data_IF_662838108148
#
_entry.id   IF_662838108148
#
_cell.length_a   1.000
_cell.length_b   1.000
_cell.length_c   1.000
_cell.angle_alpha   90.00
_cell.angle_beta   90.00
_cell.angle_gamma   90.00
#
_symmetry.space_group_name_H-M   'P 1'
#
loop_
_entity.id
_entity.type
_entity.pdbx_description
1 polymer ?
#
# COMPACT_ATOMS: atom_id res chain seq x y z
N UNK A 1 4.70 -2.47 23.20
CA UNK A 1 4.78 -3.28 22.37
C UNK A 1 3.93 -3.40 21.20
N UNK A 2 4.71 -3.24 20.09
CA UNK A 2 3.87 -3.30 18.65
C UNK A 2 3.30 -4.74 18.04
N UNK A 3 2.22 -5.07 18.37
CA UNK A 3 1.75 -6.02 17.73
C UNK A 3 1.57 -6.08 16.04
N UNK A 4 2.67 -6.32 15.47
CA UNK A 4 2.33 -6.43 13.84
C UNK A 4 1.35 -7.47 14.10
N UNK A 5 0.61 -6.93 12.96
CA UNK A 5 -0.61 -7.64 12.85
C UNK A 5 -0.11 -8.60 12.04
N UNK A 6 -1.05 -9.89 12.41
CA UNK A 6 -0.34 -11.60 11.96
C UNK A 6 -0.57 -11.10 10.27
N UNK A 7 0.51 -11.66 9.92
CA UNK A 7 0.89 -11.68 8.43
C UNK A 7 -0.77 -12.25 8.05
N UNK A 8 -1.55 -11.84 7.34
CA UNK A 8 -2.67 -12.93 7.11
C UNK A 8 -2.03 -14.14 6.05
N UNK A 9 -2.37 -15.31 6.51
CA UNK A 9 -2.09 -16.62 5.56
C UNK A 9 -2.73 -16.17 4.53
N UNK A 10 -1.85 -16.60 3.30
CA UNK A 10 -2.48 -16.36 1.96
C UNK A 10 -2.91 -17.72 1.68
N UNK A 11 -4.07 -18.01 1.72
CA UNK A 11 -4.74 -19.48 0.90
C UNK A 11 -4.46 -19.14 -0.70
N UNK A 12 -3.72 -20.49 -0.75
CA UNK A 12 -3.45 -20.93 -2.15
C UNK A 12 -4.57 -21.56 -3.11
N UNK A 13 -5.37 -21.89 -2.22
CA UNK A 13 -6.70 -22.20 -3.21
C UNK A 13 -7.31 -21.53 -3.59
N UNK A 14 -7.36 -19.76 -3.49
CA UNK A 14 -7.97 -19.10 -4.03
C UNK A 14 -7.62 -18.74 -5.17
N UNK A 15 -8.33 -18.60 -6.34
CA UNK A 15 -8.07 -18.13 -7.49
C UNK A 15 -7.71 -16.66 -8.08
N UNK A 16 -6.67 -16.35 -7.66
CA UNK A 16 -6.18 -15.12 -7.39
C UNK A 16 -4.63 -14.74 -7.51
N UNK A 17 -4.12 -13.70 -7.78
CA UNK A 17 -3.16 -13.00 -8.20
C UNK A 17 -2.17 -12.75 -6.81
N UNK A 18 -1.33 -13.92 -6.67
CA UNK A 18 -0.48 -13.57 -5.52
C UNK A 18 0.54 -12.99 -4.92
N UNK A 19 0.56 -12.27 -4.25
CA UNK A 19 1.38 -10.94 -4.01
C UNK A 19 2.42 -11.22 -2.60
N UNK A 20 3.75 -11.99 -3.51
CA UNK A 20 4.72 -12.32 -2.06
C UNK A 20 5.48 -11.74 -1.79
N UNK A 21 6.58 -11.32 -0.45
CA UNK A 21 7.64 -11.23 -0.38
C UNK A 21 8.51 -11.89 -1.47
N UNK A 22 9.73 -11.96 -1.64
CA UNK A 22 10.73 -12.95 -2.27
C UNK A 22 10.93 -14.14 -0.86
N UNK A 23 10.78 -13.51 0.42
CA UNK A 23 11.32 -14.48 1.49
C UNK A 23 10.02 -15.22 0.96
N UNK A 24 8.91 -15.08 1.69
CA UNK A 24 7.63 -16.23 1.75
C UNK A 24 7.03 -16.75 0.73
N UNK A 25 8.18 -16.61 -0.34
CA UNK A 25 7.61 -17.29 -2.16
C UNK A 25 9.05 -18.53 -1.54
N UNK A 26 9.73 -18.98 -0.77
CA UNK A 26 10.65 -19.81 -0.58
C UNK A 26 9.88 -21.04 -0.67
N UNK A 27 10.56 -22.00 -1.32
CA UNK A 27 9.82 -23.68 -1.45
C UNK A 27 8.23 -23.53 -1.90
N UNK A 28 8.04 -22.26 -2.49
CA UNK A 28 6.57 -22.48 -3.05
C UNK A 28 7.23 -21.85 -5.08
N UNK A 29 6.35 -22.47 -5.87
CA UNK A 29 6.50 -22.41 -7.06
C UNK A 29 5.17 -22.43 -8.19
N UNK A 30 5.55 -21.27 -9.22
CA UNK A 30 4.17 -20.57 -9.61
C UNK A 30 4.16 -20.76 -10.91
N UNK A 31 3.61 -20.98 -11.89
CA UNK A 31 3.46 -20.70 -13.66
C UNK A 31 4.15 -19.85 -14.24
N UNK A 32 3.57 -18.70 -13.77
CA UNK A 32 4.39 -17.23 -13.89
C UNK A 32 4.73 -16.34 -13.11
N UNK A 33 5.86 -15.23 -12.96
CA UNK A 33 6.44 -14.80 -11.63
C UNK A 33 6.74 -13.78 -12.03
N UNK A 34 6.29 -12.99 -11.55
CA UNK A 34 6.23 -11.21 -11.44
C UNK A 34 7.97 -10.53 -10.95
N UNK A 35 8.51 -10.33 -10.84
CA UNK A 35 9.59 -10.34 -9.66
C UNK A 35 9.84 -8.42 -10.07
N UNK A 36 8.87 -8.06 -9.50
CA UNK A 36 8.63 -6.16 -9.09
C UNK A 36 9.68 -5.32 -8.65
N UNK A 37 9.22 -4.29 -8.77
CA UNK A 37 10.14 -3.00 -8.30
C UNK A 37 12.03 -3.15 -8.24
N UNK A 38 12.46 -4.34 -9.15
CA UNK A 38 14.24 -4.38 -9.66
C UNK A 38 14.59 -3.01 -9.96
N UNK A 39 14.56 -2.02 -8.72
CA UNK A 39 15.65 -0.85 -8.95
C UNK A 39 16.45 -1.32 -8.10
N UNK A 40 17.91 -0.16 -8.43
CA UNK A 40 19.34 0.08 -7.97
C UNK A 40 18.04 0.43 -6.59
N UNK A 41 18.94 0.21 -5.35
CA UNK A 41 18.89 0.84 -4.05
C UNK A 41 17.52 0.23 -3.18
N UNK A 42 16.90 -0.54 -4.11
CA UNK A 42 15.44 -1.31 -3.45
C UNK A 42 15.81 -2.41 -3.74
N UNK A 43 16.91 -3.22 -4.74
CA UNK A 43 16.84 -4.63 -4.86
C UNK A 43 17.95 -5.05 -5.59
N UNK A 44 19.05 -4.56 -5.47
CA UNK A 44 19.53 -5.15 -3.81
C UNK A 44 19.58 -4.07 -3.27
N UNK A 45 18.72 -4.23 -1.82
CA UNK A 45 18.17 -3.03 -0.88
C UNK A 45 20.22 -2.54 -0.07
N UNK A 46 20.03 -1.43 0.86
CA UNK A 46 21.08 -0.56 1.38
C UNK A 46 21.27 -1.59 2.47
N UNK A 47 22.48 -1.83 2.68
CA UNK A 47 22.79 -2.67 4.07
C UNK A 47 22.21 -1.85 5.02
N UNK A 48 20.99 -2.22 5.94
CA UNK A 48 21.48 -1.49 7.51
C UNK A 48 22.03 -2.16 8.47
N UNK A 49 22.51 -1.19 9.07
CA UNK A 49 23.50 -1.91 10.31
C UNK A 49 22.15 -2.22 11.53
N UNK A 50 22.30 -3.22 12.19
CA UNK A 50 21.71 -3.15 13.31
C UNK A 50 21.75 -1.96 14.22
N UNK A 51 21.11 -1.48 14.89
CA UNK A 51 20.95 -0.46 15.74
C UNK A 51 22.32 -0.70 17.12
N UNK A 52 22.23 -1.92 17.66
CA UNK A 52 23.09 -2.37 18.82
C UNK A 52 23.42 -3.76 18.47
N UNK A 53 24.63 -3.46 17.98
CA UNK A 53 25.83 -4.74 16.88
C UNK A 53 26.09 -5.35 18.16
N UNK A 54 25.87 -7.08 18.15
CA UNK A 54 26.53 -8.25 18.82
C UNK A 54 27.84 -7.90 18.70
N UNK A 55 28.45 -7.92 20.06
CA UNK A 55 29.85 -8.10 20.64
C UNK A 55 30.31 -8.68 19.73
N UNK A 56 31.85 -8.95 19.46
CA UNK A 56 32.31 -10.11 18.30
C UNK A 56 32.24 -11.27 19.04
N UNK A 57 32.68 -12.05 20.29
CA UNK A 57 33.02 -12.70 20.92
C UNK A 57 31.65 -13.69 21.42
N UNK A 58 30.45 -13.19 20.73
CA UNK A 58 28.92 -13.69 20.67
C UNK A 58 28.55 -14.08 19.18
N UNK A 59 29.48 -13.64 18.42
CA UNK A 59 29.07 -14.04 16.72
C UNK A 59 29.70 -15.36 16.64
N UNK A 60 28.98 -16.01 16.96
CA UNK A 60 29.52 -17.75 16.64
C UNK A 60 29.69 -18.33 14.46
N UNK A 61 29.09 -17.12 13.94
CA UNK A 61 29.64 -17.74 12.34
C UNK A 61 30.56 -16.69 11.84
N UNK A 62 31.22 -17.44 10.61
CA UNK A 62 31.92 -17.19 10.28
C UNK A 62 31.60 -15.96 9.23
N UNK A 63 31.97 -15.19 9.35
CA UNK A 63 31.14 -13.71 8.55
C UNK A 63 31.99 -13.82 7.30
N UNK A 64 31.48 -13.92 6.50
CA UNK A 64 32.39 -14.23 4.51
C UNK A 64 33.33 -12.73 4.74
N UNK A 65 34.06 -13.42 4.01
CA UNK A 65 34.96 -12.22 3.37
C UNK A 65 34.07 -11.41 2.23
N UNK A 66 34.03 -9.73 1.99
CA UNK A 66 33.52 -9.27 0.72
C UNK A 66 31.91 -8.69 1.80
N UNK A 67 30.92 -8.06 0.77
CA UNK A 67 30.27 -7.72 0.88
C UNK A 67 29.47 -8.72 0.98
N UNK A 68 29.00 -9.12 2.38
CA UNK A 68 27.65 -10.17 2.92
C UNK A 68 26.93 -9.89 2.19
N UNK A 69 26.12 -8.98 2.99
CA UNK A 69 24.80 -8.24 2.34
C UNK A 69 24.05 -8.34 1.06
N UNK A 70 25.27 -7.81 -0.08
CA UNK A 70 25.22 -7.80 -1.20
C UNK A 70 25.17 -9.59 -1.92
N UNK A 71 26.18 -10.45 -1.86
CA UNK A 71 26.20 -11.65 -1.47
C UNK A 71 24.28 -12.60 -1.28
N UNK A 72 24.03 -11.67 0.11
CA UNK A 72 22.62 -12.49 0.25
C UNK A 72 21.65 -12.44 -0.02
N UNK A 73 21.60 -10.52 -0.99
CA UNK A 73 20.67 -10.22 -1.77
C UNK A 73 20.46 -10.61 -3.20
N UNK A 74 21.66 -11.40 -3.72
CA UNK A 74 21.93 -11.82 -5.20
C UNK A 74 21.39 -13.11 -4.72
N UNK A 75 21.39 -13.81 -3.26
CA UNK A 75 21.21 -15.63 -3.20
C UNK A 75 19.58 -15.34 -3.13
N UNK A 76 18.90 -14.34 -2.61
CA UNK A 76 17.41 -13.87 -2.54
C UNK A 76 16.89 -13.52 -4.03
N UNK A 77 17.61 -13.04 -4.95
CA UNK A 77 17.46 -12.65 -6.29
C UNK A 77 17.32 -14.26 -6.89
N UNK A 78 18.04 -15.38 -6.55
CA UNK A 78 17.80 -16.42 -7.65
C UNK A 78 16.79 -17.27 -6.94
N UNK A 79 16.94 -17.22 -5.17
CA UNK A 79 15.57 -17.57 -4.93
C UNK A 79 14.28 -17.28 -5.78
N UNK A 80 14.34 -16.13 -5.67
CA UNK A 80 12.57 -14.93 -6.83
C UNK A 80 12.89 -15.66 -8.06
N UNK A 81 14.06 -15.75 -8.81
CA UNK A 81 13.83 -16.59 -10.12
C UNK A 81 13.47 -17.73 -10.42
N UNK A 82 14.24 -18.39 -9.24
CA UNK A 82 13.87 -19.55 -9.53
C UNK A 82 12.45 -20.70 -9.10
N UNK A 83 11.56 -19.80 -8.74
CA UNK A 83 10.45 -19.66 -8.19
C UNK A 83 9.29 -20.09 -9.43
N UNK A 84 9.74 -19.39 -10.75
CA UNK A 84 8.63 -19.20 -12.04
C UNK A 84 9.27 -20.78 -12.39
N UNK A 85 7.86 -21.35 -12.91
CA UNK A 85 8.29 -23.08 -13.90
C UNK A 85 8.57 -22.86 -15.16
N UNK A 86 7.29 -21.47 -16.04
CA UNK A 86 7.40 -21.03 -17.42
C UNK A 86 7.83 -20.08 -17.82
N UNK A 87 7.18 -18.90 -17.11
CA UNK A 87 7.89 -17.62 -17.60
C UNK A 87 8.23 -16.57 -16.43
N UNK A 88 9.14 -16.07 -16.11
CA UNK A 88 9.35 -14.67 -15.91
C UNK A 88 9.64 -13.68 -15.99
N UNK A 89 8.56 -13.14 -15.58
CA UNK A 89 9.10 -11.22 -15.67
C UNK A 89 9.87 -10.10 -14.95
N UNK A 90 10.72 -9.80 -15.29
CA UNK A 90 11.26 -8.62 -14.65
C UNK A 90 10.77 -6.76 -15.02
N UNK A 91 10.28 -6.17 -14.16
CA UNK A 91 9.80 -4.90 -14.07
C UNK A 91 10.57 -4.00 -12.97
N UNK A 92 10.80 -2.89 -13.75
CA UNK A 92 11.63 -1.95 -12.96
C UNK A 92 11.38 -0.50 -13.38
N UNK A 93 11.26 0.28 -13.15
CA UNK A 93 10.54 1.52 -12.73
C UNK A 93 11.91 2.83 -12.67
N UNK A 94 11.93 3.77 -13.92
CA UNK A 94 12.57 5.19 -13.11
C UNK A 94 12.38 6.15 -12.54
N UNK A 95 11.33 6.15 -12.97
CA UNK A 95 10.35 7.02 -11.67
C UNK A 95 9.61 6.51 -10.72
N UNK A 96 9.88 6.60 -9.60
CA UNK A 96 8.93 6.12 -8.39
C UNK A 96 8.94 6.92 -7.65
N UNK A 97 8.66 8.53 -8.43
CA UNK A 97 7.58 9.40 -7.31
C UNK A 97 8.58 10.32 -6.35
N UNK A 98 9.99 9.80 -7.19
CA UNK A 98 11.37 10.73 -6.31
C UNK A 98 11.86 11.62 -7.26
N UNK A 99 12.40 12.58 -6.51
CA UNK A 99 13.04 13.81 -7.19
C UNK A 99 14.18 13.79 -8.43
N UNK A 100 14.63 12.27 -8.66
CA UNK A 100 15.75 11.94 -9.48
C UNK A 100 15.33 10.23 -9.82
N UNK A 101 15.42 10.42 -11.44
CA UNK A 101 15.26 8.83 -11.81
C UNK A 101 16.33 7.51 -11.13
N UNK A 102 15.50 6.44 -11.01
CA UNK A 102 16.30 5.71 -10.42
C UNK A 102 17.26 4.48 -11.83
N UNK A 103 17.96 4.01 -10.89
CA UNK A 103 18.89 3.24 -12.08
C UNK A 103 17.78 1.57 -12.29
N UNK A 104 18.10 0.79 -13.16
CA UNK A 104 17.87 -0.64 -13.20
C UNK A 104 18.63 -1.63 -12.45
N UNK A 105 18.36 -2.35 -11.50
CA UNK A 105 18.86 -3.18 -10.40
C UNK A 105 19.97 -3.58 -11.45
N UNK A 106 21.30 -3.99 -10.72
CA UNK A 106 22.02 -4.43 -11.47
C UNK A 106 21.88 -6.39 -11.74
N UNK A 107 21.12 -7.02 -10.73
CA UNK A 107 20.81 -7.80 -10.86
C UNK A 107 20.15 -8.49 -12.11
N UNK A 108 19.21 -7.31 -12.44
CA UNK A 108 18.95 -7.69 -13.91
C UNK A 108 20.13 -7.77 -14.76
N UNK A 109 20.54 -6.54 -15.05
CA UNK A 109 21.47 -6.17 -16.15
C UNK A 109 22.62 -7.74 -16.01
N UNK A 110 23.02 -8.05 -14.81
CA UNK A 110 23.38 -9.26 -15.01
C UNK A 110 23.23 -10.95 -15.07
N UNK A 111 21.96 -10.91 -14.77
CA UNK A 111 20.88 -12.45 -15.55
C UNK A 111 20.40 -12.53 -16.44
N UNK A 112 20.91 -11.21 -17.48
CA UNK A 112 19.83 -11.05 -18.59
C UNK A 112 21.59 -11.05 -19.73
N UNK A 113 22.72 -11.04 -18.71
CA UNK A 113 23.76 -10.30 -19.68
C UNK A 113 23.85 -8.88 -20.55
N UNK A 114 23.11 -8.31 -19.54
CA UNK A 114 22.79 -6.63 -20.50
C UNK A 114 24.22 -5.93 -20.14
N UNK A 115 24.59 -4.99 -21.33
CA UNK A 115 25.46 -3.83 -20.84
C UNK A 115 24.85 -2.40 -20.56
N UNK A 116 25.20 -1.68 -20.25
CA UNK A 116 24.79 -0.36 -19.86
C UNK A 116 23.77 0.44 -21.65
N UNK A 117 24.89 0.13 -22.43
CA UNK A 117 24.34 -0.06 -23.70
C UNK A 117 22.95 0.14 -23.83
N UNK A 118 22.43 -1.17 -23.85
CA UNK A 118 21.51 -2.06 -24.32
C UNK A 118 20.36 -1.26 -23.54
N UNK A 119 20.28 -0.84 -22.31
CA UNK A 119 19.76 0.04 -21.28
C UNK A 119 19.33 1.54 -22.06
N UNK A 120 18.40 1.36 -23.15
CA UNK A 120 18.32 2.83 -23.69
C UNK A 120 17.48 3.38 -23.07
N UNK A 121 17.47 4.84 -22.47
CA UNK A 121 16.04 5.63 -21.95
C UNK A 121 15.31 5.67 -22.99
N UNK A 122 14.11 5.35 -23.00
CA UNK A 122 13.32 5.57 -23.85
C UNK A 122 12.24 6.70 -22.70
N UNK A 123 13.01 8.02 -23.40
CA UNK A 123 12.40 9.20 -23.03
C UNK A 123 10.71 9.14 -23.33
N UNK A 124 10.20 8.90 -22.80
CA UNK A 124 8.55 8.94 -22.72
C UNK A 124 8.23 10.50 -22.96
N UNK A 125 7.68 11.18 -23.85
CA UNK A 125 7.36 12.16 -24.50
C UNK A 125 6.53 13.05 -23.28
N UNK A 126 6.89 13.94 -23.35
CA UNK A 126 5.61 15.20 -22.20
C UNK A 126 4.47 14.99 -22.12
N UNK A 127 3.68 14.57 -23.60
CA UNK A 127 2.20 14.09 -23.93
C UNK A 127 1.85 12.57 -23.26
N UNK A 128 2.91 11.87 -23.42
CA UNK A 128 2.38 10.27 -22.87
C UNK A 128 2.72 9.89 -21.01
N UNK A 129 3.10 11.04 -20.68
CA UNK A 129 3.26 11.83 -19.32
C UNK A 129 2.16 12.43 -18.73
N UNK A 130 1.56 12.97 -19.49
CA UNK A 130 0.32 13.69 -19.26
C UNK A 130 -0.52 13.07 -19.62
N UNK A 131 -0.86 12.01 -20.32
CA UNK A 131 -2.01 11.03 -20.81
C UNK A 131 -2.31 9.75 -19.90
N UNK A 132 -0.85 9.43 -19.55
CA UNK A 132 -1.31 8.16 -18.29
C UNK A 132 -1.14 8.75 -17.10
N UNK A 133 -0.81 9.72 -16.49
CA UNK A 133 -1.28 10.82 -15.25
C UNK A 133 -2.63 11.62 -15.45
N UNK A 134 -3.35 11.03 -16.53
CA UNK A 134 -4.89 11.91 -16.79
C UNK A 134 -5.45 11.45 -15.84
N UNK A 135 -6.31 12.06 -14.86
CA UNK A 135 -7.39 11.33 -14.66
C UNK A 135 -7.81 10.32 -15.54
N UNK A 136 -8.56 9.18 -15.03
CA UNK A 136 -9.53 8.12 -15.80
C UNK A 136 -10.72 8.98 -16.12
N UNK A 137 -11.30 9.12 -17.42
CA UNK A 137 -12.24 9.54 -17.87
C UNK A 137 -13.66 9.42 -17.42
N UNK A 138 -13.79 10.08 -16.06
CA UNK A 138 -14.49 9.88 -15.18
C UNK A 138 -16.01 10.74 -15.43
N UNK A 139 -17.28 9.91 -16.16
CA UNK A 139 -18.36 10.78 -16.34
C UNK A 139 -18.41 11.97 -15.55
N UNK A 140 -18.25 12.80 -16.46
CA UNK A 140 -18.62 14.55 -16.04
C UNK A 140 -19.67 14.48 -14.52
N UNK A 141 -19.59 14.82 -13.95
CA UNK A 141 -20.01 14.39 -12.49
C UNK A 141 -21.48 14.22 -13.08
N UNK A 142 -22.21 13.19 -12.61
CA UNK A 142 -23.90 12.86 -12.29
C UNK A 142 -23.81 13.74 -11.97
N UNK A 143 -24.93 14.91 -12.67
CA UNK A 143 -25.59 15.97 -12.51
C UNK A 143 -26.40 15.73 -10.94
N UNK A 144 -25.93 16.32 -10.06
CA UNK A 144 -27.06 16.33 -8.94
C UNK A 144 -28.10 16.24 -8.75
N UNK A 145 -29.27 15.02 -8.52
CA UNK A 145 -30.25 15.06 -8.63
C UNK A 145 -31.14 16.52 -7.96
N UNK A 146 -31.87 17.57 -8.36
CA UNK A 146 -32.37 18.35 -8.00
C UNK A 146 -33.53 18.07 -6.75
N UNK A 147 -33.55 18.24 -5.65
CA UNK A 147 -34.62 17.88 -4.75
C UNK A 147 -35.60 18.68 -5.35
N UNK A 148 -36.99 17.87 -5.47
CA UNK A 148 -38.21 18.34 -6.12
C UNK A 148 -38.72 19.07 -4.86
N UNK A 149 -39.15 20.48 -5.29
CA UNK A 149 -40.21 21.39 -4.90
C UNK A 149 -41.11 20.71 -3.60
N UNK A 150 -41.62 19.68 -3.63
CA UNK A 150 -42.79 18.72 -3.06
C UNK A 150 -42.31 18.13 -1.97
N UNK A 151 -40.68 17.97 -1.61
CA UNK A 151 -40.06 17.20 -0.73
C UNK A 151 -39.86 17.59 0.60
N UNK A 152 -40.28 17.05 1.24
CA UNK A 152 -40.64 17.52 2.84
C UNK A 152 -38.94 17.00 3.61
N UNK A 153 -38.05 18.28 3.33
CA UNK A 153 -36.84 18.01 4.13
C UNK A 153 -36.88 17.63 5.74
N UNK A 154 -35.88 16.90 5.97
CA UNK A 154 -35.80 16.43 7.21
C UNK A 154 -34.43 16.64 8.02
N UNK A 155 -34.73 18.23 8.38
CA UNK A 155 -33.42 18.75 9.19
C UNK A 155 -33.20 18.15 10.50
N UNK A 156 -32.11 18.07 10.84
CA UNK A 156 -31.52 17.90 11.85
C UNK A 156 -30.91 19.07 12.43
N UNK A 157 -30.80 19.12 13.37
CA UNK A 157 -29.22 20.58 14.11
C UNK A 157 -27.96 20.30 13.41
N UNK A 158 -27.71 19.42 13.89
CA UNK A 158 -26.29 18.88 12.50
C UNK A 158 -26.04 19.09 11.38
N UNK A 159 -27.33 18.60 10.34
CA UNK A 159 -27.55 19.15 8.82
C UNK A 159 -27.32 20.42 8.81
N UNK A 160 -27.81 21.31 9.44
CA UNK A 160 -27.99 22.96 9.42
C UNK A 160 -26.79 23.29 9.67
N UNK A 161 -26.40 23.16 10.58
CA UNK A 161 -24.86 23.16 11.39
C UNK A 161 -23.64 23.29 10.19
N UNK A 162 -23.53 22.00 9.68
CA UNK A 162 -23.02 21.43 8.55
C UNK A 162 -22.92 22.22 7.53
N UNK A 163 -23.77 22.65 7.13
CA UNK A 163 -24.52 23.66 5.76
C UNK A 163 -24.24 25.21 6.72
N UNK A 164 -24.30 25.63 6.95
CA UNK A 164 -23.72 27.23 7.65
C UNK A 164 -22.50 27.09 7.80
N UNK A 165 -21.70 26.01 8.11
CA UNK A 165 -20.15 26.03 8.17
C UNK A 165 -19.78 25.62 7.26
N UNK A 166 -20.13 25.27 6.17
CA UNK A 166 -19.32 24.32 5.07
C UNK A 166 -20.18 24.04 3.57
N UNK A 167 -21.05 24.64 2.94
CA UNK A 167 -22.01 23.50 2.06
C UNK A 167 -21.44 22.93 1.44
N UNK A 168 -20.23 22.58 0.73
CA UNK A 168 -19.35 21.14 0.60
C UNK A 168 -19.05 20.32 1.66
N UNK A 169 -18.98 20.29 3.00
CA UNK A 169 -19.12 19.83 4.14
C UNK A 169 -20.47 18.74 4.25
N UNK A 170 -21.43 19.77 3.63
CA UNK A 170 -22.41 19.27 4.00
C UNK A 170 -23.05 18.42 2.80
N UNK A 171 -22.25 18.33 1.64
CA UNK A 171 -22.15 17.29 0.24
C UNK A 171 -21.58 16.03 1.20
N UNK A 172 -20.50 16.41 1.40
CA UNK A 172 -19.64 15.11 1.81
C UNK A 172 -20.11 14.62 2.69
N UNK A 173 -20.67 15.02 3.98
CA UNK A 173 -21.11 14.54 5.01
C UNK A 173 -22.80 13.74 4.72
N UNK A 174 -23.50 14.48 4.03
CA UNK A 174 -25.00 14.07 4.17
C UNK A 174 -25.87 13.44 2.77
N UNK A 175 -24.73 14.23 1.60
CA UNK A 175 -25.12 13.65 0.72
C UNK A 175 -24.65 12.61 -0.50
N UNK A 176 -23.37 12.32 -0.21
CA UNK A 176 -22.36 11.92 -0.79
C UNK A 176 -22.20 10.22 0.36
N UNK A 177 -22.55 10.86 1.68
CA UNK A 177 -22.19 9.52 3.07
C UNK A 177 -20.74 9.50 2.97
N UNK A 178 -19.84 10.13 2.65
CA UNK A 178 -18.18 10.03 3.03
C UNK A 178 -18.49 9.88 4.38
N UNK A 179 -17.40 8.39 4.96
CA UNK A 179 -17.25 7.95 6.17
C UNK A 179 -16.17 8.78 6.58
N UNK A 180 -16.72 9.41 7.70
CA UNK A 180 -15.88 10.24 8.57
C UNK A 180 -15.70 9.51 10.08
N UNK A 181 -14.54 9.51 10.16
CA UNK A 181 -14.05 8.51 11.41
C UNK A 181 -14.54 9.82 12.89
N UNK A 182 -15.44 8.97 13.63
CA UNK A 182 -15.79 9.73 14.98
C UNK A 182 -14.82 9.85 15.75
N UNK A 183 -14.62 11.60 16.31
CA UNK A 183 -13.53 11.50 17.49
C UNK A 183 -14.26 11.21 18.59
N UNK A 184 -13.02 10.81 19.17
CA UNK A 184 -12.95 10.02 20.50
C UNK A 184 -14.50 10.84 21.72
N UNK A 185 -14.34 11.95 21.87
CA UNK A 185 -15.06 12.92 22.45
C UNK A 185 -17.11 12.79 22.33
N UNK A 186 -16.99 12.52 20.97
CA UNK A 186 -18.40 11.97 20.97
C UNK A 186 -18.93 10.63 21.24
N UNK A 187 -18.04 9.95 20.75
CA UNK A 187 -18.22 7.87 21.07
C UNK A 187 -18.47 7.74 22.67
N UNK A 188 -17.17 8.78 23.35
CA UNK A 188 -17.29 8.39 24.88
C UNK A 188 -19.11 9.35 25.43
N UNK A 189 -19.31 10.54 24.78
CA UNK A 189 -20.62 10.82 25.19
C UNK A 189 -21.33 10.34 24.46
N UNK A 190 -21.39 9.38 23.63
CA UNK A 190 -23.36 8.92 23.41
C UNK A 190 -22.88 7.56 24.58
N UNK A 191 -21.82 6.84 24.48
CA UNK A 191 -21.93 5.74 25.61
C UNK A 191 -22.08 5.97 26.81
N UNK A 192 -22.32 7.41 27.28
CA UNK A 192 -22.86 7.92 28.64
C UNK A 192 -23.87 8.25 28.80
N UNK A 193 -24.36 8.51 27.86
CA UNK A 193 -26.12 8.91 27.39
C UNK A 193 -26.56 7.32 27.30
N UNK A 194 -26.31 6.51 26.67
CA UNK A 194 -26.66 5.04 26.50
C UNK A 194 -26.68 4.47 28.11
N UNK A 195 -25.65 4.18 28.71
CA UNK A 195 -25.66 3.96 30.24
C UNK A 195 -26.75 4.29 30.84
N UNK A 196 -26.39 5.96 31.07
CA UNK A 196 -27.26 6.42 31.79
C UNK A 196 -28.91 6.34 31.87
N UNK A 197 -29.10 6.15 30.48
CA UNK A 197 -30.50 5.70 29.61
C UNK A 197 -31.35 4.41 30.21
N UNK A 198 -30.14 3.35 30.10
CA UNK A 198 -30.22 2.01 30.52
C UNK A 198 -30.32 1.66 31.81
N UNK A 199 -29.59 2.41 32.47
CA UNK A 199 -29.64 2.54 33.98
C UNK A 199 -31.54 3.38 34.64
N UNK A 200 -31.83 4.35 34.04
CA UNK A 200 -33.36 4.51 34.35
C UNK A 200 -34.20 3.82 33.84
N UNK A 201 -33.85 3.07 32.57
CA UNK A 201 -35.45 2.11 32.10
C UNK A 201 -35.09 1.16 32.64
N UNK A 202 -34.07 0.46 33.55
CA UNK A 202 -34.17 -0.77 34.17
C UNK A 202 -34.90 -0.28 35.49
N UNK A 203 -34.61 1.02 36.01
CA UNK A 203 -35.24 1.65 37.19
C UNK A 203 -36.65 1.20 36.81
N UNK A 204 -37.24 1.93 36.25
CA UNK A 204 -38.70 2.10 35.57
C UNK A 204 -39.07 0.17 35.88
N UNK A 205 -38.34 -0.04 35.20
CA UNK A 205 -39.18 -1.72 35.14
C UNK A 205 -38.87 -2.73 36.19
N UNK A 206 -38.24 -2.32 37.42
CA UNK A 206 -38.10 -2.96 38.55
C UNK A 206 -36.76 -3.65 38.53
#
# INVERSE_FOLDING_TARGET
AGDDPAAAEIDMEIDAVNVLTVHKAKGLEFPVVIMANLVSQRFPSYFRREGIPLPDPLIKDILPSGNFHLQEERRLFYVGMTRAKKELYFTSARDCGGKRPRKISQFIMEALDLSKADVVPNKVSSLEVIERNAPPVGKKGQREETIPPTEILTLSYRRIDDYLTCPLKYRCVHIIRVPIMQHHAVVYGSALHEAVQKYYRRRLSG
#
